data_IF_197364094769
#
_entry.id   IF_197364094769
#
_cell.length_a   1.000
_cell.length_b   1.000
_cell.length_c   1.000
_cell.angle_alpha   90.00
_cell.angle_beta   90.00
_cell.angle_gamma   90.00
#
_symmetry.space_group_name_H-M   'P 1'
#
loop_
_entity.id
_entity.type
_entity.pdbx_description
1 polymer ?
#
# COMPACT_ATOMS: atom_id res chain seq x y z
N UNK A 1 -9.99 9.96 8.24
CA UNK A 1 -9.67 8.47 8.35
C UNK A 1 -10.21 7.10 9.26
N UNK A 2 -10.51 7.32 10.57
CA UNK A 2 -10.49 6.36 11.30
C UNK A 2 -12.11 5.74 11.00
N UNK A 3 -13.20 6.34 10.53
CA UNK A 3 -14.10 6.19 9.78
C UNK A 3 -14.17 5.00 8.72
N UNK A 4 -13.15 5.70 7.72
CA UNK A 4 -12.64 4.40 6.62
C UNK A 4 -12.02 3.10 7.32
N UNK A 5 -11.15 3.55 8.61
CA UNK A 5 -10.24 2.06 8.71
C UNK A 5 -11.67 0.82 9.40
N UNK A 6 -12.63 1.76 10.35
CA UNK A 6 -13.77 0.84 11.00
C UNK A 6 -14.95 0.47 9.84
N UNK A 7 -15.40 1.03 8.93
CA UNK A 7 -16.50 0.51 8.06
C UNK A 7 -16.22 0.65 6.82
N UNK A 8 -14.92 0.72 5.87
CA UNK A 8 -14.43 0.65 4.31
C UNK A 8 -15.12 2.06 4.01
N UNK A 9 -14.93 2.26 2.35
CA UNK A 9 -15.76 3.12 1.68
C UNK A 9 -16.87 3.13 1.45
N UNK A 10 -17.48 1.74 1.24
CA UNK A 10 -18.87 1.59 1.43
C UNK A 10 -19.92 2.43 2.82
N UNK A 11 -19.64 2.45 3.97
CA UNK A 11 -19.70 2.78 5.56
C UNK A 11 -18.99 4.47 4.93
N UNK A 12 -18.15 4.78 4.77
CA UNK A 12 -18.33 6.16 4.80
C UNK A 12 -19.87 7.08 4.41
N UNK A 13 -19.44 8.35 5.16
CA UNK A 13 -20.69 8.71 4.91
C UNK A 13 -20.10 10.34 5.59
N UNK A 14 -20.30 11.80 5.16
CA UNK A 14 -20.07 12.67 6.07
C UNK A 14 -20.63 12.82 7.15
N UNK A 15 -21.67 12.69 7.33
CA UNK A 15 -22.16 12.52 8.90
C UNK A 15 -21.47 11.66 9.84
N UNK A 16 -20.65 10.51 9.46
CA UNK A 16 -19.92 9.70 10.53
C UNK A 16 -18.69 10.55 10.63
N UNK A 17 -18.19 11.25 9.52
CA UNK A 17 -17.17 12.01 9.67
C UNK A 17 -17.15 13.08 10.53
N UNK A 18 -18.08 13.74 10.23
CA UNK A 18 -18.39 14.94 11.18
C UNK A 18 -18.42 14.87 12.73
N UNK A 19 -19.12 13.90 12.82
CA UNK A 19 -19.38 12.98 14.57
C UNK A 19 -17.90 12.64 14.69
N UNK A 20 -17.28 12.26 14.38
CA UNK A 20 -15.93 11.60 14.32
C UNK A 20 -14.62 12.68 14.54
N UNK A 21 -15.03 13.52 14.06
CA UNK A 21 -14.28 14.30 14.23
C UNK A 21 -14.05 15.61 15.07
N UNK A 22 -15.77 15.61 15.27
CA UNK A 22 -15.85 16.71 16.58
C UNK A 22 -16.51 18.16 15.21
N UNK A 23 -16.53 17.85 14.18
CA UNK A 23 -16.47 18.73 13.38
C UNK A 23 -18.23 18.87 12.45
N UNK A 24 -18.40 20.21 11.86
CA UNK A 24 -19.66 20.68 11.30
C UNK A 24 -19.49 19.49 9.76
N UNK A 25 -20.62 19.31 9.27
CA UNK A 25 -20.83 19.11 7.90
C UNK A 25 -19.99 20.06 6.46
N UNK A 26 -20.50 21.12 6.93
CA UNK A 26 -20.25 22.27 6.23
C UNK A 26 -18.20 22.60 6.29
N UNK A 27 -17.32 22.38 7.61
CA UNK A 27 -16.54 22.25 7.04
C UNK A 27 -15.58 21.12 6.25
N UNK A 28 -16.30 20.41 6.36
CA UNK A 28 -15.57 18.73 5.87
C UNK A 28 -15.97 19.17 4.62
N UNK A 29 -16.91 19.46 4.47
CA UNK A 29 -17.40 19.30 2.60
C UNK A 29 -16.49 20.77 2.45
N UNK A 30 -16.12 21.84 2.76
CA UNK A 30 -15.20 22.76 2.57
C UNK A 30 -13.88 22.23 2.34
N UNK A 31 -13.09 21.65 3.23
CA UNK A 31 -12.66 21.47 3.29
C UNK A 31 -11.97 19.97 1.95
N UNK A 32 -12.62 19.25 1.55
CA UNK A 32 -12.68 18.24 0.91
C UNK A 32 -13.25 17.82 -0.37
N UNK A 33 -14.40 19.15 -0.35
CA UNK A 33 -15.16 19.51 -1.52
C UNK A 33 -15.66 18.11 -2.16
N UNK A 34 -15.94 16.75 -2.21
CA UNK A 34 -16.31 15.82 -2.10
C UNK A 34 -16.24 14.74 -1.47
N UNK A 35 -16.66 13.28 -1.59
CA UNK A 35 -16.62 11.83 -0.72
C UNK A 35 -15.32 11.92 -1.23
N UNK A 36 -15.26 11.45 -2.80
CA UNK A 36 -13.83 11.14 -3.49
C UNK A 36 -12.71 11.80 -3.21
N UNK A 37 -12.68 13.53 -2.84
CA UNK A 37 -11.54 13.87 -2.42
C UNK A 37 -11.38 14.09 -0.96
N UNK A 38 -12.40 13.57 -0.07
CA UNK A 38 -11.92 13.15 1.59
C UNK A 38 -11.27 11.54 0.72
N UNK A 39 -11.69 11.10 0.19
CA UNK A 39 -11.20 9.56 -0.11
C UNK A 39 -9.73 9.52 -0.46
N UNK A 40 -9.64 10.72 -1.67
CA UNK A 40 -8.03 11.02 -1.77
C UNK A 40 -7.15 10.85 -1.23
N UNK A 41 -7.36 11.82 0.34
CA UNK A 41 -6.70 12.48 1.02
C UNK A 41 -6.14 11.28 1.98
N UNK A 42 -7.24 10.59 1.78
CA UNK A 42 -7.42 9.06 2.61
C UNK A 42 -6.19 7.87 2.48
N UNK A 43 -6.25 7.99 0.92
CA UNK A 43 -5.87 7.73 0.24
C UNK A 43 -4.19 7.59 0.46
N UNK A 44 -4.12 8.99 -0.10
CA UNK A 44 -2.39 9.38 -0.15
C UNK A 44 -2.26 9.12 1.23
N UNK A 45 -2.98 9.08 2.68
CA UNK A 45 -1.86 9.14 4.18
C UNK A 45 -1.47 7.82 4.17
N UNK A 46 -2.76 6.80 3.79
CA UNK A 46 -2.24 5.45 3.89
C UNK A 46 -1.38 4.86 3.08
N UNK A 47 -0.92 5.41 2.08
CA UNK A 47 0.12 5.46 0.90
C UNK A 47 1.40 5.90 1.42
N UNK A 48 1.60 7.08 2.53
CA UNK A 48 2.37 7.65 3.65
C UNK A 48 2.62 6.53 4.44
N UNK A 49 1.65 5.96 5.31
CA UNK A 49 1.99 5.11 6.36
C UNK A 49 2.71 3.98 5.78
N UNK A 50 1.96 3.37 4.97
CA UNK A 50 2.99 2.10 3.94
C UNK A 50 3.97 2.62 3.77
N UNK A 51 4.54 3.58 2.94
CA UNK A 51 5.95 4.02 2.65
C UNK A 51 6.90 4.00 3.68
N UNK A 52 6.42 4.47 4.91
CA UNK A 52 7.47 5.35 6.09
C UNK A 52 8.13 3.65 6.16
N UNK A 53 7.24 3.04 6.69
CA UNK A 53 7.61 1.58 7.46
C UNK A 53 8.22 0.89 6.31
N UNK A 54 8.45 0.87 4.81
CA UNK A 54 8.99 -0.02 4.13
C UNK A 54 10.29 0.81 4.09
N UNK A 55 10.42 2.33 4.24
CA UNK A 55 11.41 2.92 4.13
C UNK A 55 12.54 2.41 5.19
N UNK A 56 12.09 2.57 6.57
CA UNK A 56 12.31 1.85 7.32
C UNK A 56 13.23 0.42 7.19
N UNK A 57 12.64 -0.64 6.43
CA UNK A 57 13.12 -1.98 6.04
C UNK A 57 14.04 -1.73 5.09
N UNK A 58 14.28 -0.39 4.04
CA UNK A 58 14.88 -0.26 3.02
C UNK A 58 16.40 -0.06 3.34
N UNK A 59 16.18 0.48 4.61
CA UNK A 59 18.20 0.65 4.85
C UNK A 59 19.16 0.17 4.76
N UNK A 60 20.04 0.14 3.93
CA UNK A 60 21.45 0.07 3.74
C UNK A 60 21.28 -1.56 2.83
N UNK A 61 20.04 -1.55 2.35
CA UNK A 61 19.86 -2.65 1.16
C UNK A 61 20.35 -2.79 -0.27
N UNK A 62 21.69 -3.21 -0.72
CA UNK A 62 22.22 -3.57 -1.48
C UNK A 62 21.96 -5.11 -3.14
N UNK A 63 21.27 -5.46 -2.68
CA UNK A 63 20.37 -6.65 -3.73
C UNK A 63 18.99 -6.87 -3.62
N UNK A 64 18.64 -7.12 -4.60
CA UNK A 64 17.18 -7.49 -5.00
C UNK A 64 16.79 -8.53 -3.96
N UNK A 65 17.96 -9.30 -3.55
CA UNK A 65 17.27 -9.95 -2.36
C UNK A 65 16.99 -9.35 -0.74
N UNK A 66 17.59 -8.09 -0.76
CA UNK A 66 17.57 -7.88 0.65
C UNK A 66 16.49 -6.39 0.38
N UNK A 67 16.65 -5.88 -0.89
CA UNK A 67 15.15 -5.31 -1.70
C UNK A 67 13.50 -5.78 -1.29
N UNK A 68 13.29 -6.81 -1.68
CA UNK A 68 12.75 -8.23 -1.47
C UNK A 68 12.11 -8.05 -0.75
N UNK A 69 13.10 -8.65 0.63
CA UNK A 69 12.98 -8.73 1.87
C UNK A 69 12.21 -7.75 2.95
N UNK A 70 12.99 -6.61 2.46
CA UNK A 70 12.74 -5.10 3.37
C UNK A 70 11.34 -4.74 2.80
N UNK A 71 10.72 -4.57 1.51
CA UNK A 71 9.70 -4.88 0.86
C UNK A 71 8.56 -5.36 2.33
N UNK A 72 8.53 -7.15 1.67
CA UNK A 72 7.55 -7.88 2.33
C UNK A 72 7.99 -7.33 4.02
N UNK A 73 8.72 -7.23 4.99
CA UNK A 73 9.09 -7.33 6.02
C UNK A 73 8.15 -5.60 6.38
N UNK A 74 8.36 -4.59 5.61
CA UNK A 74 7.87 -3.45 5.79
C UNK A 74 6.25 -3.87 6.05
N UNK A 75 5.63 -3.86 4.51
CA UNK A 75 4.38 -4.11 4.55
C UNK A 75 3.88 -5.37 5.70
N UNK A 76 4.50 -6.23 6.31
CA UNK A 76 4.19 -6.91 7.29
C UNK A 76 3.80 -6.16 8.48
N UNK A 77 5.15 -5.44 8.82
CA UNK A 77 5.14 -4.36 9.86
C UNK A 77 3.50 -3.33 10.24
N UNK A 78 3.32 -2.61 9.03
CA UNK A 78 2.18 -2.04 9.06
C UNK A 78 0.54 -2.70 9.09
N UNK A 79 0.94 -4.28 8.82
CA UNK A 79 -0.20 -5.08 9.04
C UNK A 79 0.12 -5.48 10.59
N UNK A 80 0.98 -5.80 11.69
CA UNK A 80 1.05 -5.88 12.88
C UNK A 80 0.58 -4.94 13.23
N UNK A 81 0.88 -3.46 13.14
CA UNK A 81 0.77 -2.69 14.09
C UNK A 81 -1.20 -2.12 13.69
N UNK A 82 -1.36 -2.06 12.66
CA UNK A 82 -2.88 -2.00 12.23
C UNK A 82 -3.21 -2.60 10.73
N UNK A 83 -3.95 -3.95 11.27
CA UNK A 83 -4.27 -4.43 9.92
C UNK A 83 -5.38 -3.78 9.36
N UNK A 84 -5.88 -2.84 9.69
CA UNK A 84 -7.28 -2.35 8.94
C UNK A 84 -6.54 -0.96 8.00
N UNK A 85 -5.34 -1.13 7.81
CA UNK A 85 -4.67 0.39 6.89
C UNK A 85 -4.32 -0.74 5.70
N UNK A 86 -3.94 -2.17 5.73
CA UNK A 86 -3.67 -2.85 4.68
C UNK A 86 -4.96 -3.02 3.71
N UNK A 87 -6.01 -3.45 5.08
CA UNK A 87 -7.72 -3.96 4.37
C UNK A 87 -8.21 -2.54 3.60
N UNK A 88 -8.17 -1.40 4.17
CA UNK A 88 -8.38 0.07 3.53
C UNK A 88 -7.35 0.09 2.12
N UNK A 89 -6.43 -0.03 1.73
CA UNK A 89 -5.54 -0.38 0.84
C UNK A 89 -6.41 -0.97 -0.35
N UNK A 90 -6.58 -2.09 0.07
CA UNK A 90 -7.29 -2.91 -0.58
C UNK A 90 -8.79 -2.92 -1.14
N UNK A 91 -9.50 -1.95 -0.65
CA UNK A 91 -10.73 -1.70 -0.52
C UNK A 91 -11.00 -0.60 -1.33
N UNK A 92 -10.09 0.24 -0.88
CA UNK A 92 -10.00 1.61 -2.09
C UNK A 92 -9.41 1.30 -3.64
N UNK A 93 -8.25 0.30 -3.59
CA UNK A 93 -8.09 -0.26 -4.48
C UNK A 93 -9.30 -1.09 -5.68
N UNK A 94 -9.84 -1.84 -4.62
CA UNK A 94 -11.15 -2.52 -5.66
C UNK A 94 -11.99 -1.37 -6.03
N UNK A 95 -12.14 -0.26 -5.26
CA UNK A 95 -13.44 0.87 -5.43
C UNK A 95 -12.94 1.64 -6.80
N UNK A 96 -11.48 1.84 -6.99
CA UNK A 96 -10.50 2.31 -7.58
C UNK A 96 -11.10 1.89 -9.40
N UNK A 97 -11.43 0.65 -9.30
CA UNK A 97 -11.96 0.13 -10.87
C UNK A 97 -13.16 0.74 -11.22
N UNK A 98 -13.69 0.96 -10.39
CA UNK A 98 -15.31 1.99 -11.09
C UNK A 98 -15.29 2.92 -10.65
N UNK A 99 -14.47 4.14 -10.39
CA UNK A 99 -14.48 5.71 -9.58
C UNK A 99 -12.87 6.47 -10.05
N UNK A 100 -13.09 6.71 -11.06
CA UNK A 100 -11.86 7.21 -11.86
C UNK A 100 -11.43 8.57 -10.69
N UNK A 101 -11.96 9.10 -9.96
CA UNK A 101 -11.17 9.92 -8.92
C UNK A 101 -10.60 9.39 -8.07
N UNK A 102 -11.02 8.13 -7.35
CA UNK A 102 -10.30 7.27 -6.98
C UNK A 102 -8.88 7.09 -7.69
N UNK A 103 -9.46 5.99 -8.99
CA UNK A 103 -8.10 5.57 -9.49
C UNK A 103 -6.88 6.34 -9.14
N UNK A 104 -7.37 7.84 -10.37
CA UNK A 104 -6.49 9.29 -10.34
C UNK A 104 -5.86 9.45 -8.92
N UNK A 105 -6.12 9.46 -7.63
CA UNK A 105 -5.74 9.43 -6.62
C UNK A 105 -4.81 8.06 -5.90
N UNK A 106 -5.20 7.01 -6.44
CA UNK A 106 -4.39 5.91 -5.97
C UNK A 106 -3.42 5.23 -6.91
N UNK A 107 -3.32 6.14 -8.39
CA UNK A 107 -2.37 6.03 -9.41
C UNK A 107 -0.99 6.66 -8.61
N UNK A 108 -1.17 7.82 -8.06
CA UNK A 108 -0.37 8.74 -7.58
C UNK A 108 0.41 7.84 -6.46
N UNK A 109 -0.50 7.13 -5.58
CA UNK A 109 0.23 6.47 -4.48
C UNK A 109 0.91 5.35 -4.98
N UNK A 110 0.44 5.02 -5.91
CA UNK A 110 1.70 3.43 -7.04
C UNK A 110 2.61 4.42 -7.55
N UNK A 111 2.43 5.18 -8.61
CA UNK A 111 3.68 6.02 -8.90
C UNK A 111 4.76 6.22 -8.10
N UNK A 112 4.78 7.15 -7.07
CA UNK A 112 5.17 7.31 -5.92
C UNK A 112 6.19 5.58 -5.15
N UNK A 113 5.25 4.67 -5.39
CA UNK A 113 5.85 3.23 -5.11
C UNK A 113 6.90 2.88 -5.88
N UNK A 114 6.27 2.81 -7.17
CA UNK A 114 7.01 1.98 -8.28
C UNK A 114 8.43 2.99 -8.38
N UNK A 115 8.52 4.58 -8.23
CA UNK A 115 9.53 5.24 -8.08
C UNK A 115 10.99 5.03 -6.88
N UNK A 116 9.93 4.66 -5.64
CA UNK A 116 10.76 4.09 -4.51
C UNK A 116 11.60 2.84 -5.00
N UNK A 117 10.63 2.00 -5.19
CA UNK A 117 11.22 0.59 -5.92
C UNK A 117 12.37 0.40 -6.95
N UNK A 118 12.01 1.40 -7.71
CA UNK A 118 13.16 1.83 -9.48
C UNK A 118 14.13 2.17 -8.72
N UNK A 119 14.30 3.32 -7.94
CA UNK A 119 15.17 3.50 -7.04
C UNK A 119 16.62 3.36 -6.89
N UNK A 120 15.79 1.84 -5.70
CA UNK A 120 16.25 0.74 -5.34
C UNK A 120 17.31 -0.32 -5.53
N UNK A 121 16.08 -0.77 -7.11
CA UNK A 121 16.74 -1.68 -7.76
C UNK A 121 17.79 -1.34 -8.68
N UNK A 122 17.68 0.49 -8.84
CA UNK A 122 18.91 0.82 -9.89
C UNK A 122 20.40 0.83 -9.18
N UNK A 123 19.72 1.27 -7.86
CA UNK A 123 20.98 1.34 -6.91
C UNK A 123 22.12 -0.17 -6.69
N UNK A 124 21.31 -1.28 -6.49
CA UNK A 124 21.55 -2.43 -6.24
C UNK A 124 21.92 -3.13 -7.94
N UNK A 125 21.94 -2.02 -9.00
CA UNK A 125 22.70 -2.67 -9.99
C UNK A 125 22.31 -3.05 -10.92
N UNK A 126 20.56 -3.31 -11.07
CA UNK A 126 19.70 -4.13 -11.74
C UNK A 126 19.77 -3.45 -13.36
N UNK A 127 19.97 -3.88 -14.08
CA UNK A 127 19.78 -3.19 -15.80
C UNK A 127 18.48 -2.28 -16.09
N UNK A 128 19.00 -1.26 -16.15
CA UNK A 128 17.70 0.07 -16.66
C UNK A 128 16.44 -0.48 -17.35
N UNK A 129 16.90 -1.60 -17.75
CA UNK A 129 15.70 -2.25 -18.93
C UNK A 129 14.47 -3.30 -18.02
N UNK A 130 15.39 -3.61 -17.32
CA UNK A 130 14.58 -4.84 -16.00
C UNK A 130 14.31 -4.10 -14.86
N UNK A 131 14.44 -2.86 -14.73
CA UNK A 131 14.31 -1.79 -13.15
C UNK A 131 12.46 -1.99 -13.17
N UNK A 132 11.78 -1.17 -14.26
CA UNK A 132 10.20 -1.28 -14.71
C UNK A 132 9.67 -2.39 -14.11
N UNK A 133 10.23 -3.84 -15.38
CA UNK A 133 9.21 -5.18 -15.09
C UNK A 133 9.44 -5.70 -13.77
N UNK A 134 10.68 -5.41 -13.06
CA UNK A 134 10.73 -6.14 -11.69
C UNK A 134 10.43 -5.07 -10.48
N UNK A 135 10.42 -3.67 -10.76
CA UNK A 135 9.56 -3.25 -9.91
C UNK A 135 7.83 -3.87 -9.64
N UNK A 136 7.40 -3.68 -11.15
CA UNK A 136 5.89 -4.60 -11.21
C UNK A 136 5.84 -6.10 -10.07
N UNK A 137 6.92 -6.53 -10.74
CA UNK A 137 6.82 -8.20 -10.28
C UNK A 137 6.49 -8.04 -8.53
N UNK A 138 7.73 -7.12 -8.38
CA UNK A 138 8.02 -7.13 -6.52
C UNK A 138 6.71 -6.33 -5.99
N UNK A 139 6.19 -5.39 -6.92
CA UNK A 139 4.42 -4.55 -5.57
C UNK A 139 3.79 -6.08 -5.77
N UNK A 140 3.50 -6.60 -7.11
CA UNK A 140 2.30 -7.57 -7.51
C UNK A 140 2.80 -8.76 -6.30
N UNK A 141 4.01 -9.29 -6.44
CA UNK A 141 4.01 -10.33 -5.07
C UNK A 141 3.56 -10.05 -3.88
N UNK A 142 3.96 -8.79 -3.16
CA UNK A 142 3.77 -8.06 -1.71
C UNK A 142 2.81 -8.09 -1.79
N UNK A 143 1.71 -7.36 -2.47
CA UNK A 143 0.55 -7.42 -2.72
C UNK A 143 -0.34 -8.80 -2.65
N UNK A 144 -0.27 -9.31 -3.39
CA UNK A 144 -0.32 -10.96 -3.15
C UNK A 144 -0.33 -11.66 -1.69
N UNK A 145 0.47 -11.42 -1.36
CA UNK A 145 0.83 -12.17 -0.31
C UNK A 145 0.22 -11.18 1.13
N UNK A 146 -0.07 -10.34 0.77
CA UNK A 146 -0.51 -9.10 2.20
C UNK A 146 -2.61 -9.22 1.79
N UNK A 147 -2.45 -9.70 0.97
CA UNK A 147 -4.36 -10.10 0.42
C UNK A 147 -4.49 -11.41 1.09
N UNK A 148 -3.22 -12.57 0.48
CA UNK A 148 -3.57 -13.72 1.68
C UNK A 148 -3.38 -13.67 3.05
N UNK A 149 -2.73 -12.99 3.44
CA UNK A 149 -2.66 -12.57 5.11
C UNK A 149 -3.88 -12.28 5.21
N UNK A 150 -4.34 -11.24 4.77
CA UNK A 150 -5.94 -10.67 5.24
C UNK A 150 -6.79 -11.57 5.04
N UNK A 151 -6.86 -12.47 4.49
CA UNK A 151 -7.84 -13.78 3.97
C UNK A 151 -7.68 -14.79 4.76
N UNK A 152 -6.55 -14.65 6.14
CA UNK A 152 -6.59 -15.48 7.15
C UNK A 152 -6.00 -17.14 6.51
N UNK A 153 -5.08 -17.54 5.77
CA UNK A 153 -4.64 -18.46 5.33
C UNK A 153 -3.62 -19.24 6.48
N UNK A 154 -3.14 -20.25 6.64
CA UNK A 154 -2.27 -20.82 7.01
C UNK A 154 -0.85 -20.49 7.34
N UNK A 155 -0.85 -20.25 8.32
CA UNK A 155 0.62 -19.23 8.82
C UNK A 155 1.61 -19.50 8.22
N UNK A 156 1.96 -20.94 8.12
CA UNK A 156 3.32 -21.47 7.69
C UNK A 156 3.57 -21.78 6.19
N UNK A 157 2.29 -21.94 5.68
CA UNK A 157 2.39 -21.89 3.91
C UNK A 157 2.46 -20.45 3.53
N UNK A 158 2.22 -19.48 4.32
CA UNK A 158 2.37 -18.17 3.93
C UNK A 158 3.73 -17.51 3.87
N UNK A 159 4.55 -18.14 5.15
CA UNK A 159 5.86 -17.89 5.72
C UNK A 159 6.38 -18.49 4.71
N UNK A 160 6.39 -19.93 4.04
CA UNK A 160 6.76 -20.86 2.64
C UNK A 160 6.99 -20.07 1.72
N UNK A 161 5.51 -19.37 1.31
CA UNK A 161 5.21 -18.30 0.05
C UNK A 161 6.62 -17.52 0.41
N UNK A 162 6.25 -16.33 1.49
CA UNK A 162 7.10 -15.12 1.21
C UNK A 162 8.70 -15.86 1.14
N UNK A 163 9.16 -16.77 1.45
CA UNK A 163 10.51 -17.34 1.55
C UNK A 163 10.87 -18.01 0.37
N UNK A 164 10.03 -18.47 -0.97
CA UNK A 164 9.75 -18.24 -1.98
C UNK A 164 9.85 -17.06 -2.82
N UNK A 165 9.19 -16.34 -2.79
CA UNK A 165 9.13 -15.08 -3.40
C UNK A 165 10.20 -13.96 -3.44
N UNK A 166 10.88 -14.01 -2.03
CA UNK A 166 12.25 -13.23 -1.80
C UNK A 166 13.20 -14.13 -2.57
N UNK A 167 13.14 -15.82 -3.01
CA UNK A 167 14.58 -16.27 -3.61
C UNK A 167 13.93 -16.19 -5.07
N UNK A 168 13.03 -15.66 -5.24
CA UNK A 168 12.58 -15.84 -6.91
C UNK A 168 12.76 -14.32 -7.46
N UNK A 169 12.71 -13.65 -6.73
CA UNK A 169 13.07 -12.36 -6.60
C UNK A 169 15.20 -12.02 -6.94
N UNK A 170 15.22 -12.78 -6.09
CA UNK A 170 17.13 -13.15 -6.10
C UNK A 170 17.93 -13.31 -7.28
N UNK A 171 16.89 -14.21 -8.03
CA UNK A 171 17.46 -14.70 -9.15
C UNK A 171 17.13 -13.76 -10.62
N UNK A 172 16.32 -12.45 -10.25
CA UNK A 172 15.69 -12.03 -11.45
C UNK A 172 16.95 -10.66 -11.59
N UNK A 173 17.93 -10.42 -10.88
CA UNK A 173 18.73 -9.33 -10.59
C UNK A 173 20.14 -9.72 -10.06
#
# INVERSE_FOLDING_TARGET
MEVLLEEGYAGLTYAKVAVRAGENKSLISYYFGSKQGLVAAVADRIGELITAEVLTKLRDVDSVENITGGLVAGVWKVMDDDQRVARLYFDLSAASVVDDRIREALHEVKDRWRQVISGYLATAGVPESEVPPLSTFLMAGVSGLAIERLEGYEPERLEAARQIFIRAAASLG
#
